data_IF_704065862505
#
_entry.id   IF_704065862505
#
_cell.length_a   1.000
_cell.length_b   1.000
_cell.length_c   1.000
_cell.angle_alpha   90.00
_cell.angle_beta   90.00
_cell.angle_gamma   90.00
#
_symmetry.space_group_name_H-M   'P 1'
#
loop_
_entity.id
_entity.type
_entity.pdbx_description
1 polymer ?
#
# COMPACT_ATOMS: atom_id res chain seq x y z
N UNK A 1 -4.91 2.39 14.47
CA UNK A 1 -5.35 3.76 13.83
C UNK A 1 -5.28 3.16 12.34
N UNK A 2 -6.43 3.57 11.59
CA UNK A 2 -5.87 3.64 10.27
C UNK A 2 -5.43 4.46 9.89
N UNK A 3 -4.18 3.96 9.01
CA UNK A 3 -3.47 4.90 8.71
C UNK A 3 -4.43 6.13 7.62
N UNK A 4 -4.08 7.23 6.90
CA UNK A 4 -4.44 8.71 6.60
C UNK A 4 -3.70 9.11 5.45
N UNK A 5 -4.13 9.08 4.07
CA UNK A 5 -2.97 9.76 3.49
C UNK A 5 -2.72 11.40 3.57
N UNK A 6 -1.78 11.57 3.50
CA UNK A 6 -0.75 12.78 3.33
C UNK A 6 -1.65 13.57 2.75
N UNK A 7 -2.03 13.24 1.08
CA UNK A 7 -2.39 14.00 0.20
C UNK A 7 -3.32 12.95 -0.82
N UNK A 8 -4.58 13.29 -1.30
CA UNK A 8 -5.43 12.01 -2.08
C UNK A 8 -5.24 11.78 -3.38
N UNK A 9 -5.16 11.18 -3.61
CA UNK A 9 -4.97 10.38 -5.42
C UNK A 9 -5.84 11.10 -6.38
N UNK A 10 -6.06 11.91 -7.49
CA UNK A 10 -6.19 12.45 -8.25
C UNK A 10 -7.77 11.91 -8.95
N UNK A 11 -7.18 10.51 -9.44
CA UNK A 11 -7.49 9.57 -10.54
C UNK A 11 -7.93 7.96 -9.23
N UNK A 12 -7.70 7.76 -8.44
CA UNK A 12 -7.78 6.92 -7.32
C UNK A 12 -8.10 7.19 -6.40
N UNK A 13 -8.75 6.16 -5.40
CA UNK A 13 -8.76 6.35 -3.90
C UNK A 13 -8.50 4.88 -3.68
N UNK A 14 -7.40 4.83 -2.83
CA UNK A 14 -6.67 3.81 -2.24
C UNK A 14 -6.82 3.90 -0.65
N UNK A 15 -7.85 3.13 0.08
CA UNK A 15 -8.10 2.59 1.66
C UNK A 15 -7.54 1.04 1.80
N UNK A 16 -6.16 1.73 2.89
CA UNK A 16 -6.16 0.54 4.26
C UNK A 16 -7.42 -0.21 5.17
N UNK A 17 -8.28 -0.95 4.47
CA UNK A 17 -8.96 -1.49 5.20
C UNK A 17 -8.55 -2.18 6.46
N UNK A 18 -7.88 -2.71 6.26
CA UNK A 18 -7.60 -3.53 7.95
C UNK A 18 -6.09 -4.21 7.91
N UNK A 19 -5.35 -4.45 9.05
CA UNK A 19 -4.06 -4.98 9.27
C UNK A 19 -4.85 -6.05 10.43
N UNK A 20 -4.31 -7.10 10.19
CA UNK A 20 -4.65 -8.15 11.18
C UNK A 20 -3.16 -9.47 11.09
N UNK A 21 -3.35 -10.14 12.17
CA UNK A 21 -1.90 -11.06 12.36
C UNK A 21 -0.88 -10.48 13.85
N UNK A 22 -0.21 -11.40 14.29
CA UNK A 22 0.33 -11.16 15.69
C UNK A 22 1.96 -11.56 14.88
N UNK A 23 2.70 -10.85 16.05
CA UNK A 23 4.72 -10.77 15.75
C UNK A 23 4.77 -10.04 14.75
N UNK A 24 5.78 -10.96 13.75
CA UNK A 24 6.70 -10.13 12.48
C UNK A 24 5.52 -10.52 11.69
N UNK A 25 4.12 -10.83 11.17
CA UNK A 25 3.41 -11.49 10.07
C UNK A 25 2.41 -10.49 10.48
N UNK A 26 1.67 -9.92 9.10
CA UNK A 26 0.84 -9.04 9.40
C UNK A 26 -0.24 -9.84 8.08
N UNK A 27 -1.35 -9.11 7.71
CA UNK A 27 -2.15 -9.11 6.92
C UNK A 27 -2.36 -7.70 6.60
N UNK A 28 -2.22 -7.31 5.34
CA UNK A 28 -2.70 -6.08 5.20
C UNK A 28 -4.05 -5.78 4.15
N UNK A 29 -4.78 -5.89 4.63
CA UNK A 29 -6.36 -5.95 3.23
C UNK A 29 -6.11 -4.10 2.73
N UNK A 30 -6.18 -3.54 1.27
CA UNK A 30 -6.21 -2.85 0.74
C UNK A 30 -7.75 -2.69 -0.42
N UNK A 31 -7.67 -1.82 -0.56
CA UNK A 31 -9.06 -1.56 -1.57
C UNK A 31 -8.71 -0.10 -2.92
N UNK A 32 -8.63 -0.23 -3.98
CA UNK A 32 -8.47 0.35 -4.68
C UNK A 32 -9.29 0.92 -5.32
N UNK A 33 -9.95 1.93 -5.48
CA UNK A 33 -11.35 2.50 -6.68
C UNK A 33 -10.68 3.36 -7.56
N UNK A 34 -11.17 2.90 -8.85
CA UNK A 34 -11.22 4.01 -10.20
C UNK A 34 -12.04 5.29 -9.93
N UNK A 35 -11.70 6.32 -10.13
CA UNK A 35 -12.56 7.86 -9.76
C UNK A 35 -12.16 7.88 -11.31
N UNK A 36 -11.69 8.06 -12.37
CA UNK A 36 -12.09 8.27 -13.73
C UNK A 36 -12.96 7.79 -14.27
N UNK A 37 -13.02 8.11 -15.47
CA UNK A 37 -14.76 7.57 -16.25
C UNK A 37 -14.54 7.09 -17.30
N UNK A 38 -13.47 6.35 -17.17
CA UNK A 38 -12.52 5.75 -18.41
C UNK A 38 -12.27 4.23 -17.25
N UNK A 39 -12.04 3.30 -17.76
CA UNK A 39 -11.30 1.74 -17.55
C UNK A 39 -9.84 2.10 -17.27
N UNK A 40 -9.28 1.94 -16.36
CA UNK A 40 -7.85 1.41 -16.44
C UNK A 40 -7.50 0.36 -16.59
N UNK A 41 -6.24 0.22 -17.05
CA UNK A 41 -5.38 -1.14 -17.44
C UNK A 41 -4.41 -1.70 -16.70
N UNK A 42 -4.13 -3.13 -16.70
CA UNK A 42 -2.72 -2.88 -16.51
C UNK A 42 -2.76 -2.25 -15.30
N UNK A 43 -3.40 -2.23 -14.42
CA UNK A 43 -3.12 -1.64 -12.77
C UNK A 43 -2.28 -2.59 -12.34
N UNK A 44 -1.27 -1.97 -11.58
CA UNK A 44 -0.31 -2.19 -10.46
C UNK A 44 -0.38 -1.70 -9.56
N UNK A 45 -0.02 -2.08 -8.15
CA UNK A 45 -0.13 -1.56 -7.17
C UNK A 45 1.27 -1.93 -6.80
N UNK A 46 1.91 -0.74 -6.16
CA UNK A 46 3.41 -1.14 -5.65
C UNK A 46 3.53 -0.30 -4.08
N UNK A 47 4.09 -1.25 -2.91
CA UNK A 47 4.11 -0.60 -1.62
C UNK A 47 5.79 -0.74 -1.55
N UNK A 48 5.61 0.39 -1.05
CA UNK A 48 7.25 0.92 -0.57
C UNK A 48 7.18 1.29 0.98
N UNK A 49 7.81 0.72 1.72
CA UNK A 49 7.89 0.94 3.54
C UNK A 49 9.06 1.66 3.84
N UNK A 50 8.74 2.61 4.61
CA UNK A 50 9.90 3.49 4.69
C UNK A 50 9.93 3.81 6.58
N UNK A 51 11.13 3.37 7.46
CA UNK A 51 11.15 3.73 9.01
C UNK A 51 11.85 4.51 9.14
N UNK A 52 11.80 6.02 9.90
CA UNK A 52 13.02 6.76 9.51
C UNK A 52 13.87 6.98 8.16
N UNK A 53 14.95 6.70 8.23
CA UNK A 53 15.91 6.93 7.15
C UNK A 53 16.05 5.65 6.44
N UNK A 54 15.48 4.19 6.79
CA UNK A 54 15.65 3.19 6.39
C UNK A 54 14.58 2.30 5.40
N UNK A 55 14.74 1.86 4.60
CA UNK A 55 13.97 1.28 3.77
C UNK A 55 14.15 -0.25 4.25
N UNK A 56 12.62 -0.52 4.71
CA UNK A 56 12.30 -1.42 4.92
C UNK A 56 11.61 -2.69 4.51
N UNK A 57 11.87 -3.96 3.99
CA UNK A 57 12.11 -4.69 3.47
C UNK A 57 10.82 -6.13 3.39
N UNK A 58 9.50 -5.76 3.44
CA UNK A 58 8.68 -6.80 3.67
C UNK A 58 8.94 -8.16 2.43
N UNK A 59 8.93 -9.22 3.09
CA UNK A 59 8.96 -10.63 2.56
C UNK A 59 10.52 -10.60 2.07
N UNK A 60 11.31 -9.68 2.43
CA UNK A 60 12.87 -9.90 2.60
C UNK A 60 12.71 -8.85 0.76
N UNK A 61 11.65 -8.27 0.14
CA UNK A 61 11.81 -7.16 -1.16
C UNK A 61 11.79 -5.46 -0.49
N UNK A 62 12.28 -4.91 -1.64
CA UNK A 62 12.26 -3.79 -1.31
C UNK A 62 10.94 -3.02 -1.25
N UNK A 63 9.74 -3.91 -2.08
CA UNK A 63 8.87 -3.23 -1.99
C UNK A 63 7.76 -4.20 -2.20
N UNK A 64 6.68 -4.48 -2.01
CA UNK A 64 5.55 -5.37 -2.48
C UNK A 64 5.18 -4.58 -3.58
N UNK A 65 4.32 -6.03 -4.27
CA UNK A 65 3.74 -5.21 -6.00
C UNK A 65 2.87 -6.35 -5.78
N UNK A 66 1.30 -5.51 -6.19
CA UNK A 66 0.15 -6.81 -7.00
C UNK A 66 -0.33 -6.11 -7.70
N UNK A 67 -0.96 -7.34 -9.01
CA UNK A 67 -1.31 -6.82 -10.09
C UNK A 67 -2.51 -7.13 -10.00
N UNK A 68 -3.23 -5.43 -10.14
CA UNK A 68 -5.30 -5.99 -10.11
C UNK A 68 -5.66 -6.33 -11.66
N UNK A 69 -4.82 -6.15 -12.26
CA UNK A 69 -5.17 -5.97 -14.09
C UNK A 69 -6.05 -4.38 -14.22
N UNK A 70 -7.23 -5.24 -15.17
CA UNK A 70 -8.64 -4.08 -15.46
C UNK A 70 -9.29 -3.14 -14.26
N UNK A 71 -9.26 -2.20 -13.37
CA UNK A 71 -10.42 -1.92 -13.18
C UNK A 71 -11.26 -0.43 -14.17
N UNK A 72 -12.53 -0.99 -13.91
CA UNK A 72 -13.59 -0.47 -14.62
C UNK A 72 -13.76 0.81 -13.99
N UNK A 73 -14.18 1.62 -14.17
CA UNK A 73 -14.30 3.00 -14.15
C UNK A 73 -15.53 2.94 -13.06
N UNK A 74 -15.13 3.69 -11.96
CA UNK A 74 -16.35 3.58 -10.70
C UNK A 74 -16.13 2.28 -9.82
N UNK A 75 -15.39 1.19 -10.47
CA UNK A 75 -15.34 0.05 -9.50
C UNK A 75 -14.37 0.41 -8.70
N UNK A 76 -14.41 -0.81 -7.42
CA UNK A 76 -13.39 -0.94 -6.44
C UNK A 76 -12.74 -2.17 -6.35
N UNK A 77 -11.51 -2.68 -6.32
CA UNK A 77 -10.44 -3.67 -6.18
C UNK A 77 -10.61 -3.80 -4.87
N UNK A 78 -10.26 -5.15 -4.18
CA UNK A 78 -9.98 -5.17 -3.00
C UNK A 78 -8.80 -6.10 -2.66
N UNK A 79 -7.34 -6.12 -2.24
CA UNK A 79 -6.53 -6.98 -2.18
C UNK A 79 -5.76 -7.60 -0.66
N UNK A 80 -5.37 -8.58 -0.52
CA UNK A 80 -4.97 -9.09 0.95
C UNK A 80 -3.27 -9.30 0.89
N UNK A 81 -2.75 -8.86 1.06
CA UNK A 81 -1.58 -9.14 1.14
C UNK A 81 -0.77 -9.46 2.46
N UNK A 82 -0.27 -10.64 2.70
CA UNK A 82 0.70 -11.35 3.52
C UNK A 82 2.04 -10.82 3.58
N UNK A 83 2.34 -9.98 4.55
CA UNK A 83 3.45 -8.88 4.97
C UNK A 83 4.09 -9.77 6.01
N UNK A 84 5.68 -10.25 6.16
CA UNK A 84 6.34 -10.93 6.54
C UNK A 84 7.76 -9.60 6.97
N UNK A 85 7.76 -9.10 7.94
CA UNK A 85 8.73 -8.56 8.47
C UNK A 85 10.07 -8.88 8.92
N UNK A 86 11.60 -8.22 8.84
CA UNK A 86 12.60 -8.84 9.63
C UNK A 86 12.59 -8.37 11.15
N UNK A 87 12.86 -9.28 12.21
CA UNK A 87 13.00 -8.74 13.95
C UNK A 87 13.37 -7.58 14.21
N UNK A 88 15.00 -6.77 13.12
CA UNK A 88 14.98 -5.75 13.48
C UNK A 88 14.03 -4.82 12.23
N UNK A 89 13.40 -5.03 11.11
CA UNK A 89 12.37 -4.27 10.74
C UNK A 89 11.25 -3.40 11.75
N UNK A 90 10.41 -4.67 12.20
CA UNK A 90 9.61 -4.90 13.38
C UNK A 90 9.52 -3.53 14.37
N UNK A 91 11.29 -3.81 15.02
CA UNK A 91 11.08 -2.94 16.02
C UNK A 91 11.44 -1.51 15.64
N UNK A 92 12.11 -1.28 14.24
CA UNK A 92 11.81 -0.26 13.81
C UNK A 92 11.35 0.48 13.88
N UNK A 93 9.75 -0.22 13.17
CA UNK A 93 8.69 0.67 12.92
C UNK A 93 7.64 0.45 14.31
N UNK A 94 7.88 -0.31 15.33
CA UNK A 94 7.36 0.06 16.62
C UNK A 94 8.15 1.35 17.33
N UNK A 95 9.49 1.59 16.97
CA UNK A 95 9.95 2.88 17.41
C UNK A 95 9.43 4.33 16.87
N UNK A 96 9.91 4.28 15.97
CA UNK A 96 9.61 5.07 15.11
C UNK A 96 8.62 5.60 13.50
N UNK A 97 7.82 4.52 13.89
CA UNK A 97 6.77 4.49 12.72
C UNK A 97 7.10 4.00 11.53
N UNK A 98 6.10 3.98 10.38
CA UNK A 98 6.34 3.59 8.88
C UNK A 98 5.75 4.81 8.37
N UNK A 99 6.25 5.01 7.07
CA UNK A 99 5.70 5.72 5.84
C UNK A 99 5.35 4.72 5.19
N UNK A 100 4.28 4.36 4.12
CA UNK A 100 3.63 3.97 3.81
C UNK A 100 4.07 4.48 2.22
N UNK A 101 4.45 4.33 1.18
CA UNK A 101 4.46 4.85 -0.07
C UNK A 101 3.71 3.95 -0.68
N UNK A 102 2.71 4.30 -1.40
CA UNK A 102 1.52 3.40 -2.41
C UNK A 102 1.84 4.16 -4.05
N UNK A 103 2.21 3.56 -4.74
CA UNK A 103 2.88 3.33 -5.94
C UNK A 103 1.71 2.82 -6.84
N UNK A 104 0.28 3.82 -7.45
CA UNK A 104 -0.64 2.96 -8.39
C UNK A 104 -0.31 3.04 -9.99
N UNK A 105 0.06 2.25 -10.53
CA UNK A 105 0.85 2.46 -11.95
C UNK A 105 -0.15 1.71 -12.89
N UNK A 106 -0.46 2.23 -13.78
CA UNK A 106 -1.35 1.21 -15.17
C UNK A 106 -0.57 2.39 -16.66
N UNK A 107 -1.42 1.82 -17.07
CA UNK A 107 -1.65 2.48 -18.73
C UNK A 107 -1.95 3.46 -18.92
N UNK A 108 -2.81 4.32 -18.19
CA UNK A 108 -2.85 5.95 -18.70
C UNK A 108 -2.87 6.60 -17.76
N UNK A 109 -2.21 5.67 -16.76
CA UNK A 109 -2.22 6.98 -15.18
C UNK A 109 -0.95 6.54 -14.10
N UNK A 110 -0.06 7.24 -13.50
CA UNK A 110 0.75 6.80 -12.50
C UNK A 110 0.56 8.08 -11.15
N UNK A 111 0.05 7.66 -9.79
CA UNK A 111 -0.04 7.84 -9.00
C UNK A 111 0.51 7.28 -8.04
N UNK A 112 1.18 7.98 -7.02
CA UNK A 112 2.08 7.82 -5.37
C UNK A 112 1.58 8.87 -4.44
N UNK A 113 0.88 8.19 -3.70
CA UNK A 113 0.25 8.72 -2.15
C UNK A 113 1.12 7.79 -1.04
N UNK A 114 1.44 8.96 0.24
CA UNK A 114 1.75 8.68 1.15
C UNK A 114 1.19 8.06 2.38
N UNK A 115 1.04 6.97 3.11
CA UNK A 115 0.43 7.33 4.19
C UNK A 115 1.30 6.96 5.34
N UNK A 116 0.64 7.61 6.42
CA UNK A 116 2.33 7.55 7.72
C UNK A 116 1.24 6.45 8.84
N UNK A 117 2.03 5.60 9.71
CA UNK A 117 1.58 5.02 10.15
C UNK A 117 2.53 4.65 11.27
N UNK A 118 2.03 4.95 12.82
CA UNK A 118 2.02 4.72 13.89
C UNK A 118 1.49 3.24 14.61
N UNK A 119 2.31 2.16 15.25
CA UNK A 119 1.19 1.23 15.67
C UNK A 119 0.90 1.25 17.14
#
# INVERSE_FOLDING_TARGET
>A
MEPVPEKPMENFEARIVGISGEGLTREVTAELSNKMAEDVHNAVVKLQVTSGNSVIKPNGQPYLEVDLGTIKSGEAVKSTIKVSLGFFDGLKITQNGAVLHLTVKSDEVTETVKYEYKP
#
